data_IF_777999474874
#
_entry.id   IF_777999474874
#
_cell.length_a   1.000
_cell.length_b   1.000
_cell.length_c   1.000
_cell.angle_alpha   90.00
_cell.angle_beta   90.00
_cell.angle_gamma   90.00
#
_symmetry.space_group_name_H-M   'P 1'
#
loop_
_entity.id
_entity.type
_entity.pdbx_description
1 polymer ?
#
# COMPACT_ATOMS: atom_id res chain seq x y z
N UNK A 1 11.62 6.21 10.67
CA UNK A 1 12.47 6.52 9.22
C UNK A 1 12.24 5.38 8.10
N UNK A 2 11.20 5.22 7.25
CA UNK A 2 10.50 4.36 6.42
C UNK A 2 11.75 3.60 5.75
N UNK A 3 11.59 2.39 5.68
CA UNK A 3 12.76 1.91 4.63
C UNK A 3 11.95 0.72 3.81
N UNK A 4 12.25 0.39 2.79
CA UNK A 4 12.18 -0.57 1.67
C UNK A 4 12.82 -1.96 1.59
N UNK A 5 12.34 -2.88 1.18
CA UNK A 5 13.73 -4.16 1.08
C UNK A 5 13.83 -4.35 -0.75
N UNK A 6 12.40 -3.92 -1.34
CA UNK A 6 12.44 -4.10 -2.93
C UNK A 6 11.27 -3.16 -3.15
N UNK A 7 11.28 -3.21 -4.19
CA UNK A 7 9.83 -2.76 -5.25
C UNK A 7 9.86 -3.46 -6.87
N UNK A 8 8.34 -3.79 -6.57
CA UNK A 8 8.31 -5.06 -8.24
C UNK A 8 7.14 -4.04 -8.71
N UNK A 9 6.65 -4.30 -9.83
CA UNK A 9 5.67 -3.93 -11.20
C UNK A 9 4.55 -5.05 -11.14
N UNK A 10 3.38 -4.83 -10.36
CA UNK A 10 2.59 -5.54 -10.64
C UNK A 10 1.35 -5.46 -11.24
N UNK A 11 0.34 -6.62 -11.56
CA UNK A 11 -0.80 -6.23 -12.38
C UNK A 11 -2.26 -6.47 -12.02
N UNK A 12 -1.95 -7.52 -10.69
CA UNK A 12 -3.50 -8.22 -10.27
C UNK A 12 -3.79 -7.33 -8.39
N UNK A 13 -2.82 -6.56 -8.28
CA UNK A 13 -2.92 -5.93 -6.82
C UNK A 13 -3.86 -5.55 -6.44
N UNK A 14 -4.17 -4.31 -7.42
CA UNK A 14 -4.97 -3.11 -7.33
C UNK A 14 -6.09 -3.25 -9.13
N UNK A 15 -7.38 -3.53 -8.50
CA UNK A 15 -7.76 -3.36 -9.85
C UNK A 15 -7.71 -2.50 -10.79
N UNK A 16 -7.52 -3.11 -12.61
CA UNK A 16 -7.13 -1.69 -13.29
C UNK A 16 -5.96 -0.86 -13.43
N UNK A 17 -4.97 -1.42 -12.68
CA UNK A 17 -4.23 -0.63 -12.20
C UNK A 17 -2.75 -1.47 -12.98
N UNK A 18 -1.64 -0.90 -13.56
CA UNK A 18 -0.14 -1.46 -13.62
C UNK A 18 0.24 -0.61 -12.02
N UNK A 19 0.66 -1.52 -11.20
CA UNK A 19 1.14 -0.74 -10.06
C UNK A 19 2.59 -1.38 -9.55
N UNK A 20 3.77 0.11 -9.42
CA UNK A 20 4.98 0.14 -8.83
C UNK A 20 4.81 -0.36 -7.27
N UNK A 21 4.85 -1.29 -6.05
CA UNK A 21 4.46 -1.83 -5.56
C UNK A 21 5.93 -1.93 -4.70
N UNK A 22 5.93 -1.14 -3.73
CA UNK A 22 7.16 -0.64 -2.99
C UNK A 22 7.08 -1.63 -1.71
N UNK A 23 7.74 -2.63 -0.94
CA UNK A 23 7.81 -3.48 -0.06
C UNK A 23 8.40 -2.60 0.82
N UNK A 24 8.05 -2.52 2.13
CA UNK A 24 7.95 -1.42 3.35
C UNK A 24 8.64 -2.71 4.07
N UNK A 25 9.67 -2.42 5.44
CA UNK A 25 10.18 -2.98 6.33
C UNK A 25 9.96 -2.47 7.55
N UNK A 26 10.39 -3.28 8.57
CA UNK A 26 9.85 -3.12 9.94
C UNK A 26 8.20 -3.36 10.11
N UNK A 27 7.50 -4.00 9.57
CA UNK A 27 6.51 -4.78 9.70
C UNK A 27 6.03 -4.53 11.05
N UNK A 28 5.20 -4.04 11.98
CA UNK A 28 4.82 -4.51 13.51
C UNK A 28 3.78 -5.43 13.51
N UNK A 29 3.11 -5.70 12.77
CA UNK A 29 2.11 -6.57 12.79
C UNK A 29 2.07 -8.05 13.49
N UNK A 30 3.66 -8.53 13.04
CA UNK A 30 3.21 -9.91 12.89
C UNK A 30 3.01 -10.77 12.72
N UNK A 31 2.02 -10.74 11.51
CA UNK A 31 0.93 -11.75 11.24
C UNK A 31 1.33 -12.93 11.42
N UNK A 32 0.92 -14.09 12.14
CA UNK A 32 0.65 -15.44 11.79
C UNK A 32 0.78 -15.88 10.64
N UNK A 33 1.73 -16.79 10.14
CA UNK A 33 2.10 -17.13 8.49
C UNK A 33 1.70 -16.53 7.64
N UNK A 34 2.21 -15.01 7.97
CA UNK A 34 3.14 -14.01 6.85
C UNK A 34 3.77 -14.99 6.38
N UNK A 35 3.55 -14.25 4.87
CA UNK A 35 4.18 -14.45 3.62
C UNK A 35 5.76 -13.70 3.71
N UNK A 36 5.58 -12.42 4.23
CA UNK A 36 6.20 -11.17 4.01
C UNK A 36 7.41 -11.11 5.85
N UNK A 37 7.48 -12.36 6.19
CA UNK A 37 8.09 -12.55 7.60
C UNK A 37 9.65 -11.59 7.48
N UNK A 38 10.56 -11.20 6.26
CA UNK A 38 11.58 -10.39 6.06
C UNK A 38 11.52 -8.87 6.07
N UNK A 39 10.24 -8.81 6.17
CA UNK A 39 9.82 -7.57 6.27
C UNK A 39 9.30 -6.92 8.06
N UNK A 40 9.43 -8.10 8.87
CA UNK A 40 9.09 -7.50 10.00
C UNK A 40 10.38 -6.79 10.57
N UNK A 41 11.50 -7.00 9.98
CA UNK A 41 12.67 -6.72 10.70
C UNK A 41 13.07 -4.86 10.10
N UNK A 42 13.71 -4.23 10.68
CA UNK A 42 14.19 -3.18 10.29
C UNK A 42 15.26 -3.04 9.46
N UNK A 43 15.34 -3.41 8.41
CA UNK A 43 16.33 -3.77 7.51
C UNK A 43 15.87 -2.84 6.13
N UNK A 44 16.70 -2.51 4.71
CA UNK A 44 16.78 -2.39 3.94
C UNK A 44 17.03 -0.56 3.77
N UNK A 45 16.57 0.02 2.70
CA UNK A 45 17.03 1.38 2.41
C UNK A 45 16.14 2.38 2.87
N UNK A 46 16.72 3.55 3.12
CA UNK A 46 15.82 4.36 3.68
C UNK A 46 14.78 4.94 2.41
N UNK A 47 13.92 5.30 2.57
CA UNK A 47 12.44 5.64 1.75
C UNK A 47 11.98 6.99 2.28
N UNK A 48 13.02 7.90 1.29
CA UNK A 48 12.89 9.14 1.75
C UNK A 48 12.05 9.69 0.60
N UNK A 49 11.87 11.78 0.20
CA UNK A 49 11.25 11.73 -0.97
C UNK A 49 12.69 11.90 -2.34
N UNK A 50 13.60 11.67 -1.97
CA UNK A 50 14.45 11.67 -2.75
C UNK A 50 14.87 10.63 -3.40
N UNK A 51 14.47 9.56 -2.56
CA UNK A 51 14.63 8.34 -3.12
C UNK A 51 13.83 7.70 -4.08
N UNK A 52 12.18 8.11 -3.47
CA UNK A 52 11.04 7.87 -3.91
C UNK A 52 11.04 9.02 -5.11
N UNK A 53 11.57 10.00 -5.55
CA UNK A 53 11.12 10.43 -6.98
C UNK A 53 12.63 10.07 -7.89
N UNK A 54 13.51 9.53 -7.14
CA UNK A 54 14.47 8.52 -8.35
C UNK A 54 13.85 7.06 -8.58
N UNK A 55 13.52 6.60 -7.69
CA UNK A 55 12.36 5.25 -8.84
C UNK A 55 11.25 6.07 -9.30
N UNK A 56 10.71 6.81 -9.39
CA UNK A 56 9.67 7.34 -9.69
C UNK A 56 10.17 7.77 -11.25
N UNK A 57 11.35 8.67 -11.26
CA UNK A 57 11.86 9.44 -12.60
C UNK A 57 12.22 8.09 -13.44
N UNK A 58 12.27 6.83 -12.86
CA UNK A 58 13.06 5.75 -13.94
C UNK A 58 11.85 5.16 -14.60
N UNK A 59 10.81 5.05 -13.44
CA UNK A 59 9.88 3.78 -13.58
C UNK A 59 8.71 4.61 -13.79
N UNK A 60 8.68 5.09 -13.57
CA UNK A 60 6.91 6.12 -13.30
C UNK A 60 6.21 5.84 -14.72
N UNK A 61 6.83 6.15 -16.12
CA UNK A 61 6.16 5.79 -17.12
C UNK A 61 5.76 4.60 -17.41
N UNK A 62 5.93 3.93 -16.74
CA UNK A 62 5.10 2.29 -16.88
C UNK A 62 4.40 1.36 -16.21
N UNK A 63 4.07 2.63 -15.23
CA UNK A 63 3.14 1.93 -14.41
C UNK A 63 2.33 2.97 -14.03
N UNK A 64 0.97 2.97 -13.73
CA UNK A 64 -0.26 3.76 -13.44
C UNK A 64 -0.93 4.00 -12.16
N UNK A 65 -0.06 3.33 -11.19
CA UNK A 65 0.33 3.38 -9.54
C UNK A 65 1.52 2.87 -9.08
N UNK A 66 0.98 4.15 -7.90
CA UNK A 66 2.38 3.48 -6.28
C UNK A 66 2.09 3.46 -5.29
N UNK A 67 2.26 1.99 -5.05
CA UNK A 67 1.38 1.47 -3.78
C UNK A 67 2.68 1.21 -2.73
N UNK A 68 2.38 1.76 -1.71
CA UNK A 68 3.33 1.11 -0.66
C UNK A 68 2.64 -0.06 0.51
N UNK A 69 3.42 -1.29 0.04
CA UNK A 69 2.83 -2.17 0.42
C UNK A 69 3.99 -2.48 1.99
N UNK A 70 2.87 -2.18 3.23
CA UNK A 70 3.41 -1.88 4.74
C UNK A 70 3.32 -0.65 4.92
N UNK A 71 4.27 -0.49 6.29
CA UNK A 71 4.61 1.01 6.67
C UNK A 71 3.81 1.04 7.73
N UNK A 72 3.22 0.25 8.62
CA UNK A 72 2.47 0.43 9.61
C UNK A 72 3.06 1.10 11.18
N UNK A 73 4.10 0.79 10.92
CA UNK A 73 4.96 1.51 12.22
C UNK A 73 5.24 3.12 11.86
N UNK A 74 4.99 3.45 10.76
CA UNK A 74 5.09 5.30 10.51
C UNK A 74 4.16 5.69 9.53
N UNK A 75 3.13 5.83 9.80
CA UNK A 75 1.53 5.95 8.77
C UNK A 75 1.85 7.03 8.34
N UNK A 76 2.33 8.24 9.30
CA UNK A 76 2.02 9.83 8.74
C UNK A 76 3.36 9.69 7.73
N UNK A 77 4.63 8.95 7.70
CA UNK A 77 5.48 9.05 6.81
C UNK A 77 5.06 8.86 5.69
N UNK A 78 4.36 7.73 5.49
CA UNK A 78 3.82 6.94 4.24
C UNK A 78 2.83 8.00 3.73
N UNK A 79 2.00 8.70 4.27
CA UNK A 79 1.08 9.43 3.74
C UNK A 79 1.82 10.56 3.31
N UNK A 80 2.79 10.62 4.10
CA UNK A 80 3.45 12.32 3.55
C UNK A 80 4.27 12.03 2.03
N UNK A 81 4.82 10.56 1.98
CA UNK A 81 5.28 9.99 0.99
C UNK A 81 4.43 9.66 -0.31
N UNK A 82 3.34 9.00 -0.35
CA UNK A 82 1.87 9.64 -0.61
C UNK A 82 1.72 11.33 -1.98
N UNK A 83 1.72 11.91 -0.87
CA UNK A 83 1.60 13.32 -0.97
C UNK A 83 2.73 13.92 -2.11
N UNK A 84 3.50 13.17 -1.98
CA UNK A 84 4.70 13.62 -3.00
C UNK A 84 4.73 13.13 -3.87
N UNK A 85 3.84 12.29 -4.47
CA UNK A 85 3.91 11.25 -5.58
C UNK A 85 2.89 12.33 -5.95
N UNK A 86 1.59 12.52 -5.35
CA UNK A 86 0.34 12.80 -5.69
C UNK A 86 0.98 14.51 -6.54
N UNK A 87 1.87 15.92 -5.99
CA UNK A 87 2.48 16.52 -6.43
C UNK A 87 3.15 16.74 -7.50
N UNK A 88 4.05 15.41 -7.35
CA UNK A 88 5.00 15.72 -8.17
C UNK A 88 5.04 14.49 -9.62
N UNK A 89 3.94 13.75 -9.52
CA UNK A 89 3.78 12.44 -10.76
C UNK A 89 2.27 12.80 -10.47
N UNK A 90 1.65 14.00 -10.92
CA UNK A 90 -0.05 13.81 -10.45
C UNK A 90 -0.38 12.77 -11.37
N UNK A 91 -0.08 12.39 -12.29
CA UNK A 91 -0.84 11.00 -13.39
C UNK A 91 -0.59 9.66 -12.70
N UNK A 92 0.14 9.85 -11.73
CA UNK A 92 -0.08 8.31 -10.95
C UNK A 92 -0.83 8.34 -9.49
N UNK A 93 -1.49 7.46 -9.59
CA UNK A 93 -2.44 7.11 -8.79
C UNK A 93 -1.23 6.63 -7.36
N UNK A 94 -2.20 6.47 -6.25
CA UNK A 94 -1.43 6.35 -5.11
C UNK A 94 -2.10 5.14 -4.25
N UNK A 95 -1.70 4.00 -3.59
CA UNK A 95 -2.47 3.16 -2.71
C UNK A 95 -1.20 2.33 -1.71
N UNK A 96 -1.79 2.22 -0.48
CA UNK A 96 -1.19 1.79 0.59
C UNK A 96 -2.14 0.79 1.08
N UNK A 97 -0.69 -0.76 1.38
CA UNK A 97 -1.94 -1.88 1.91
C UNK A 97 -1.81 -1.96 3.57
N UNK A 98 -2.06 -1.71 3.80
CA UNK A 98 -1.82 -1.65 5.41
C UNK A 98 -2.78 -3.30 6.14
N UNK A 99 -1.63 -3.48 7.59
CA UNK A 99 -1.98 -4.50 7.79
C UNK A 99 -2.80 -4.41 9.66
N UNK A 100 -3.35 -3.28 9.59
CA UNK A 100 -4.28 -2.69 10.57
C UNK A 100 -5.73 -2.89 9.76
N UNK A 101 -6.09 -3.42 10.85
CA UNK A 101 -8.37 -3.51 10.52
C UNK A 101 -8.69 -1.79 10.32
N UNK A 102 -8.30 -1.06 10.60
CA UNK A 102 -8.60 0.77 10.59
C UNK A 102 -7.31 1.49 10.64
N UNK A 103 -8.07 2.59 9.67
CA UNK A 103 -7.06 3.45 9.66
C UNK A 103 -6.48 4.34 10.97
N UNK A 104 -5.02 4.85 10.88
CA UNK A 104 -4.64 5.57 12.20
C UNK A 104 -5.43 6.76 12.36
N UNK A 105 -5.46 7.41 13.94
CA UNK A 105 -5.88 8.16 14.40
C UNK A 105 -5.90 9.39 13.67
N UNK A 106 -6.12 10.21 12.78
CA UNK A 106 -5.19 11.83 12.31
C UNK A 106 -4.64 12.02 10.84
N UNK A 107 -5.06 9.82 10.24
CA UNK A 107 -4.69 10.23 8.91
C UNK A 107 -5.83 10.05 8.16
N UNK A 108 -5.33 11.33 6.80
CA UNK A 108 -6.09 11.64 5.66
C UNK A 108 -6.35 10.74 4.92
N UNK A 109 -6.77 9.85 4.20
CA UNK A 109 -7.47 8.85 3.63
C UNK A 109 -7.03 9.30 1.55
N UNK A 110 -7.68 10.99 1.91
CA UNK A 110 -6.94 11.66 0.91
C UNK A 110 -5.30 11.58 0.13
N UNK A 111 -5.32 10.96 1.05
CA UNK A 111 -3.32 11.07 0.54
C UNK A 111 -3.30 9.91 -0.30
N UNK A 112 -4.53 9.25 -0.78
CA UNK A 112 -4.38 7.33 -1.48
C UNK A 112 -5.44 7.86 -2.39
N UNK A 113 -5.08 6.42 -3.14
CA UNK A 113 -6.23 6.63 -4.32
C UNK A 113 -7.14 5.12 -3.62
N UNK A 114 -5.81 4.55 -3.30
CA UNK A 114 -6.56 3.04 -2.58
C UNK A 114 -6.14 2.94 -1.48
N UNK A 115 -6.86 1.90 -0.85
CA UNK A 115 -6.37 1.58 0.66
C UNK A 115 -6.80 0.43 1.32
N UNK A 116 -5.78 -0.63 1.04
CA UNK A 116 -6.24 -1.52 1.47
C UNK A 116 -5.91 -2.12 3.26
N UNK A 117 -7.08 -2.13 3.73
CA UNK A 117 -7.09 -3.14 5.30
C UNK A 117 -7.03 -4.20 5.84
N UNK A 118 -6.53 -4.67 6.81
CA UNK A 118 -6.64 -6.04 6.97
C UNK A 118 -5.13 -7.02 7.06
N UNK A 119 -4.80 -7.18 8.38
CA UNK A 119 -3.54 -8.21 8.26
C UNK A 119 -3.90 -9.69 7.70
N UNK A 120 -2.94 -10.41 7.32
CA UNK A 120 -2.98 -11.54 6.65
C UNK A 120 -3.16 -12.57 8.24
N UNK A 121 -4.81 -13.85 7.84
CA UNK A 121 -5.16 -14.04 8.67
C UNK A 121 -5.53 -15.28 8.08
N UNK A 122 -4.04 -16.24 8.14
CA UNK A 122 -4.19 -17.79 7.45
C UNK A 122 -5.74 -18.83 7.46
N UNK A 123 -5.79 -18.39 8.49
CA UNK A 123 -7.85 -19.05 8.23
C UNK A 123 -8.53 -18.31 7.53
N UNK A 124 -8.45 -17.28 7.01
CA UNK A 124 -9.67 -16.06 6.40
C UNK A 124 -9.42 -16.27 5.18
N UNK A 125 -7.68 -16.65 4.65
CA UNK A 125 -7.31 -16.34 3.60
C UNK A 125 -7.13 -14.88 2.96
N UNK A 126 -6.24 -14.97 1.51
CA UNK A 126 -6.26 -13.64 1.22
C UNK A 126 -7.24 -12.64 0.67
N UNK A 127 -6.79 -11.53 0.03
CA UNK A 127 -8.18 -10.43 -0.17
C UNK A 127 -8.73 -11.48 -1.68
N UNK A 128 -8.83 -12.13 -1.92
CA UNK A 128 -9.34 -12.79 -3.55
C UNK A 128 -10.45 -13.46 -2.33
N UNK A 129 -10.02 -14.06 -1.67
CA UNK A 129 -11.28 -15.29 -0.40
C UNK A 129 -12.10 -14.67 -0.16
N UNK A 130 -13.52 -15.13 -0.20
CA UNK A 130 -14.59 -14.88 0.24
C UNK A 130 -14.77 -14.77 1.87
N UNK A 131 -13.59 -15.51 2.56
CA UNK A 131 -13.58 -15.22 4.17
C UNK A 131 -12.33 -14.38 4.58
N UNK A 132 -12.19 -13.97 4.06
CA UNK A 132 -11.44 -12.67 3.82
C UNK A 132 -11.70 -11.97 4.79
N UNK A 133 -10.82 -11.03 5.86
CA UNK A 133 -10.79 -10.26 6.51
C UNK A 133 -9.88 -8.86 6.26
N UNK A 134 -9.48 -9.28 5.11
CA UNK A 134 -9.35 -7.77 4.49
C UNK A 134 -9.81 -7.40 3.34
N UNK A 135 -9.78 -5.69 3.06
CA UNK A 135 -10.84 -5.09 2.54
C UNK A 135 -9.51 -4.09 1.61
N UNK A 136 -10.12 -4.02 0.16
CA UNK A 136 -9.38 -3.25 -0.70
C UNK A 136 -10.98 -1.79 -0.94
N UNK A 137 -10.44 -0.76 -0.45
CA UNK A 137 -11.35 0.42 -0.54
C UNK A 137 -10.38 1.56 -2.19
N UNK A 138 -11.97 2.04 -2.68
CA UNK A 138 -11.15 3.70 -3.02
C UNK A 138 -11.48 4.45 -2.60
N UNK A 139 -10.64 5.82 -2.54
CA UNK A 139 -10.84 6.58 -1.62
C UNK A 139 -11.61 7.76 -2.59
N UNK A 140 -12.33 8.64 -2.40
CA UNK A 140 -13.07 9.49 -2.69
C UNK A 140 -11.95 10.93 -2.80
N UNK A 141 -12.46 12.35 -3.29
CA UNK A 141 -11.82 13.57 -3.11
C UNK A 141 -12.13 14.08 -1.92
N UNK A 142 -12.93 13.74 -1.54
CA UNK A 142 -13.64 13.81 0.09
C UNK A 142 -13.31 13.19 1.40
N UNK A 143 -12.12 11.91 0.71
CA UNK A 143 -11.93 10.72 1.74
C UNK A 143 -12.79 9.61 1.86
N UNK A 144 -14.31 9.67 1.00
CA UNK A 144 -15.08 8.70 1.32
C UNK A 144 -14.31 7.28 0.80
N UNK A 145 -14.58 6.02 1.39
CA UNK A 145 -13.97 4.87 1.07
C UNK A 145 -14.77 3.87 0.74
N UNK A 146 -14.94 3.53 -0.58
CA UNK A 146 -16.01 2.53 -1.39
C UNK A 146 -15.09 1.34 -1.07
N UNK A 147 -15.44 0.03 -0.69
CA UNK A 147 -15.39 -0.82 -0.47
C UNK A 147 -15.51 -1.46 -1.90
N UNK A 148 -14.58 -2.04 -2.91
CA UNK A 148 -14.11 -2.48 -3.72
C UNK A 148 -13.77 -4.53 -3.65
N UNK A 149 -14.02 -4.66 -2.41
CA UNK A 149 -13.32 -6.13 -2.21
C UNK A 149 -14.61 -7.45 -3.04
N UNK A 150 -15.63 -6.93 -2.72
CA UNK A 150 -16.81 -7.89 -3.81
C UNK A 150 -16.30 -7.94 -5.05
N UNK A 151 -16.27 -6.27 -5.59
CA UNK A 151 -15.77 -6.80 -7.11
C UNK A 151 -14.72 -7.53 -7.61
N UNK A 152 -13.69 -7.33 -6.68
CA UNK A 152 -12.55 -7.97 -6.94
C UNK A 152 -12.55 -9.67 -6.75
N UNK A 153 -13.82 -9.72 -5.78
CA UNK A 153 -13.93 -11.47 -5.41
C UNK A 153 -14.90 -12.23 -6.63
N UNK A 154 -15.64 -11.45 -7.39
CA UNK A 154 -16.73 -11.62 -8.41
C UNK A 154 -16.19 -11.95 -9.30
N UNK A 155 -14.89 -11.00 -9.41
CA UNK A 155 -13.43 -11.01 -11.01
C UNK A 155 -12.95 -12.58 -11.25
#
# INVERSE_FOLDING_TARGET
MVRYHNFDIVFAEIPCETTLAINITNCPNRCRGCHSLHLQADMGRVLDEAELCGILARYGRSVTCVCFMGGDAAPHEIAALADVVRQKFPVLHTGWYSGRARLPEGLRPQSFDYIKLGGWVEELGPLTSPTTNQRLYRVGKEGAMQDLSLIHISE
#
